data_IF_002471189389
#
_entry.id   IF_002471189389
#
_cell.length_a   1.000
_cell.length_b   1.000
_cell.length_c   1.000
_cell.angle_alpha   90.00
_cell.angle_beta   90.00
_cell.angle_gamma   90.00
#
_symmetry.space_group_name_H-M   'P 1'
#
loop_
_entity.id
_entity.type
_entity.pdbx_description
1 polymer ?
#
# COMPACT_ATOMS: atom_id res chain seq x y z
N UNK A 1 -21.07 -4.06 -17.02
CA UNK A 1 -20.51 -2.26 -16.86
C UNK A 1 -19.25 -2.72 -15.84
N UNK A 2 -20.13 -2.60 -14.60
CA UNK A 2 -19.41 -2.76 -12.95
C UNK A 2 -18.37 -3.46 -12.96
N UNK A 3 -18.22 -5.00 -13.11
CA UNK A 3 -17.48 -5.95 -13.16
C UNK A 3 -15.95 -5.22 -14.16
N UNK A 4 -16.58 -5.14 -15.97
CA UNK A 4 -15.46 -4.32 -16.68
C UNK A 4 -14.62 -3.43 -15.66
N UNK A 5 -15.64 -2.41 -15.57
CA UNK A 5 -14.57 -1.05 -15.24
C UNK A 5 -13.78 -1.31 -13.86
N UNK A 6 -14.20 -2.44 -12.86
CA UNK A 6 -13.12 -3.07 -11.95
C UNK A 6 -11.91 -3.68 -12.79
N UNK A 7 -12.34 -4.26 -13.48
CA UNK A 7 -11.38 -5.57 -14.00
C UNK A 7 -10.57 -5.06 -14.64
N UNK A 8 -10.62 -3.96 -15.60
CA UNK A 8 -9.75 -2.86 -15.98
C UNK A 8 -9.63 -1.93 -15.08
N UNK A 9 -9.78 -1.32 -13.96
CA UNK A 9 -9.14 -1.02 -12.83
C UNK A 9 -8.23 -1.23 -11.98
N UNK A 10 -8.59 -2.89 -11.79
CA UNK A 10 -7.37 -3.34 -11.47
C UNK A 10 -5.94 -3.60 -12.16
N UNK A 11 -6.35 -4.12 -13.69
CA UNK A 11 -5.35 -4.08 -14.46
C UNK A 11 -4.70 -2.98 -14.38
N UNK A 12 -5.18 -1.96 -14.44
CA UNK A 12 -4.68 -0.47 -14.45
C UNK A 12 -3.32 0.14 -13.05
N UNK A 13 -3.85 -0.50 -12.27
CA UNK A 13 -3.53 -0.48 -10.52
C UNK A 13 -2.12 -1.83 -10.50
N UNK A 14 -2.55 -2.61 -10.88
CA UNK A 14 -1.67 -4.14 -11.36
C UNK A 14 -0.28 -3.43 -12.11
N UNK A 15 -0.52 -2.79 -13.65
CA UNK A 15 0.44 -2.10 -14.21
C UNK A 15 1.02 -1.18 -13.56
N UNK A 16 0.71 -0.11 -12.81
CA UNK A 16 0.80 0.99 -12.31
C UNK A 16 1.61 0.91 -11.17
N UNK A 17 1.45 0.07 -10.44
CA UNK A 17 2.43 -0.91 -9.07
C UNK A 17 3.47 -2.01 -9.68
N UNK A 18 3.28 -2.67 -10.81
CA UNK A 18 4.57 -3.24 -11.54
C UNK A 18 5.60 -1.98 -12.06
N UNK A 19 5.28 -1.33 -12.77
CA UNK A 19 6.02 -0.18 -13.61
C UNK A 19 6.72 0.95 -12.81
N UNK A 20 6.32 0.90 -10.87
CA UNK A 20 6.88 1.47 -9.91
C UNK A 20 7.45 0.67 -9.45
N UNK A 21 7.37 -0.60 -8.84
CA UNK A 21 8.48 -1.40 -8.64
C UNK A 21 9.69 -1.72 -9.49
N UNK A 22 9.60 -1.71 -10.78
CA UNK A 22 10.61 -2.10 -12.11
C UNK A 22 11.16 -0.69 -11.64
N UNK A 23 10.70 0.85 -11.80
CA UNK A 23 11.35 2.30 -11.68
C UNK A 23 12.21 1.99 -10.82
N UNK A 24 11.38 1.59 -9.37
CA UNK A 24 12.70 1.78 -8.07
C UNK A 24 13.58 0.97 -8.36
N UNK A 25 13.41 -0.52 -8.88
CA UNK A 25 14.50 -1.50 -8.69
C UNK A 25 15.31 -0.74 -9.81
N UNK A 26 14.97 -0.56 -11.14
CA UNK A 26 16.12 0.74 -11.82
C UNK A 26 16.88 1.55 -11.65
N UNK A 27 15.89 2.45 -10.47
CA UNK A 27 16.90 4.02 -9.77
C UNK A 27 17.92 3.09 -8.74
N UNK A 28 17.61 2.10 -7.85
CA UNK A 28 18.15 0.96 -6.61
C UNK A 28 19.21 0.83 -7.61
N UNK A 29 19.41 -0.04 -8.72
CA UNK A 29 20.28 -0.27 -9.78
C UNK A 29 21.35 0.26 -10.50
N UNK A 30 20.51 1.52 -10.87
CA UNK A 30 21.84 2.50 -11.68
C UNK A 30 22.27 3.47 -10.78
N UNK A 31 21.63 4.13 -9.79
CA UNK A 31 22.09 4.82 -8.36
C UNK A 31 23.26 4.18 -7.15
N UNK A 32 23.34 3.25 -7.08
CA UNK A 32 23.97 2.31 -5.92
C UNK A 32 25.26 2.80 -6.16
N UNK A 33 26.11 3.19 -7.28
CA UNK A 33 27.80 3.09 -7.72
C UNK A 33 27.94 4.33 -6.54
N UNK A 34 26.82 5.28 -6.98
CA UNK A 34 26.88 6.83 -6.23
C UNK A 34 26.25 7.59 -4.93
N UNK A 35 25.53 6.45 -4.63
CA UNK A 35 24.39 6.44 -3.43
C UNK A 35 24.41 5.54 -2.47
N UNK A 36 24.84 4.63 -2.59
CA UNK A 36 24.90 3.36 -1.91
C UNK A 36 23.36 3.09 -2.52
N UNK A 37 23.46 1.23 -1.67
CA UNK A 37 21.78 0.81 -2.17
C UNK A 37 20.70 1.48 -1.05
N UNK A 38 19.38 1.90 -1.74
CA UNK A 38 18.38 2.17 -1.37
C UNK A 38 17.74 1.20 -0.57
N UNK A 39 17.78 1.12 0.44
CA UNK A 39 17.04 0.42 1.80
C UNK A 39 15.39 0.42 1.22
N UNK A 40 14.75 1.66 1.05
CA UNK A 40 13.28 2.03 0.81
C UNK A 40 12.93 1.46 -0.32
N UNK A 41 13.95 1.64 -1.21
CA UNK A 41 13.77 1.44 -2.55
C UNK A 41 13.65 0.01 -3.15
N UNK A 42 14.49 -0.94 -2.73
CA UNK A 42 14.46 -1.89 -2.53
C UNK A 42 13.24 -2.68 -2.18
N UNK A 43 12.74 -2.39 -0.78
CA UNK A 43 11.35 -2.61 0.02
C UNK A 43 10.21 -2.30 -0.83
N UNK A 44 10.77 -0.69 -1.79
CA UNK A 44 9.16 -0.62 -2.55
C UNK A 44 8.77 -2.15 -3.47
N UNK A 45 10.17 -1.95 -4.33
CA UNK A 45 10.34 -2.64 -4.94
C UNK A 45 10.08 -3.95 -5.10
N UNK A 46 10.17 -4.69 -3.83
CA UNK A 46 9.86 -6.11 -3.46
C UNK A 46 8.37 -6.13 -3.23
N UNK A 47 7.77 -5.14 -2.44
CA UNK A 47 6.45 -4.64 -2.25
C UNK A 47 5.63 -4.94 -3.56
N UNK A 48 5.87 -4.33 -4.55
CA UNK A 48 5.19 -3.76 -5.89
C UNK A 48 5.50 -5.06 -6.77
N UNK A 49 6.48 -6.18 -6.52
CA UNK A 49 6.50 -6.67 -6.85
C UNK A 49 5.87 -8.24 -7.03
N UNK A 50 5.20 -7.77 -5.29
CA UNK A 50 3.69 -9.35 -5.21
C UNK A 50 2.48 -8.29 -5.46
N UNK A 51 2.53 -6.80 -4.88
CA UNK A 51 1.30 -6.45 -4.70
C UNK A 51 0.72 -6.12 -6.63
N UNK A 52 1.64 -5.55 -7.57
CA UNK A 52 1.31 -5.50 -9.30
C UNK A 52 0.79 -6.56 -9.65
N UNK A 53 1.63 -7.59 -9.38
CA UNK A 53 1.18 -8.99 -10.14
C UNK A 53 -0.34 -9.47 -9.49
N UNK A 54 -0.23 -9.19 -8.33
CA UNK A 54 -2.24 -9.63 -7.38
C UNK A 54 -3.00 -8.60 -8.25
N UNK A 55 -2.86 -7.42 -8.29
CA UNK A 55 -3.83 -7.32 -9.00
C UNK A 55 -4.16 -7.06 -10.56
N UNK A 56 -2.96 -7.32 -11.18
CA UNK A 56 -3.35 -7.92 -12.52
C UNK A 56 -4.12 -9.09 -12.60
N UNK A 57 -3.46 -10.31 -11.91
CA UNK A 57 -4.19 -11.78 -11.52
C UNK A 57 -6.06 -11.23 -11.52
N UNK A 58 -6.33 -10.65 -10.26
CA UNK A 58 -7.83 -10.43 -9.90
C UNK A 58 -8.41 -9.49 -11.19
N UNK A 59 -7.57 -8.31 -11.56
CA UNK A 59 -8.25 -7.57 -13.15
C UNK A 59 -8.49 -8.74 -14.36
N UNK A 60 -7.69 -9.57 -14.40
CA UNK A 60 -7.77 -10.59 -15.14
C UNK A 60 -9.07 -11.56 -14.66
N UNK A 61 -8.90 -12.24 -13.62
CA UNK A 61 -9.89 -13.19 -12.95
C UNK A 61 -11.06 -12.17 -13.29
N UNK A 62 -11.72 -10.91 -13.28
CA UNK A 62 -12.97 -10.49 -12.75
C UNK A 62 -13.38 -10.20 -14.58
N UNK A 63 -12.43 -9.85 -14.81
CA UNK A 63 -12.89 -9.49 -17.10
C UNK A 63 -12.69 -11.16 -17.51
N UNK A 64 -12.69 -11.99 -16.73
CA UNK A 64 -13.08 -13.69 -17.45
C UNK A 64 -14.71 -14.35 -16.42
N UNK A 65 -15.63 -13.38 -15.88
CA UNK A 65 -16.67 -13.33 -15.40
C UNK A 65 -16.65 -13.51 -13.96
N UNK A 66 -15.16 -14.01 -13.18
CA UNK A 66 -15.10 -14.27 -12.22
C UNK A 66 -15.80 -13.60 -11.24
N UNK A 67 -17.25 -13.86 -10.32
CA UNK A 67 -18.15 -12.74 -9.22
C UNK A 67 -17.00 -12.37 -8.25
N UNK A 68 -17.20 -10.89 -8.13
CA UNK A 68 -16.29 -10.32 -6.82
C UNK A 68 -17.14 -9.98 -6.09
N UNK A 69 -16.92 -10.07 -4.26
CA UNK A 69 -18.21 -9.58 -3.51
C UNK A 69 -18.10 -7.87 -3.42
N UNK A 70 -18.82 -7.33 -3.02
CA UNK A 70 -19.39 -6.12 -2.94
C UNK A 70 -18.41 -5.21 -1.88
N UNK A 71 -18.00 -5.57 -0.86
CA UNK A 71 -16.86 -5.31 0.00
C UNK A 71 -15.28 -4.73 -0.63
N UNK A 72 -14.95 -6.07 -1.59
CA UNK A 72 -13.92 -6.07 -2.32
C UNK A 72 -14.06 -5.07 -3.25
N UNK A 73 -15.24 -4.77 -4.09
CA UNK A 73 -15.66 -3.72 -4.82
C UNK A 73 -15.38 -1.96 -4.17
N UNK A 74 -16.26 -2.22 -3.11
CA UNK A 74 -15.94 -0.89 -2.33
C UNK A 74 -14.71 -0.43 -1.68
N UNK A 75 -13.71 -1.62 -1.46
CA UNK A 75 -12.22 -1.13 -1.27
C UNK A 75 -11.56 -0.48 -1.80
N UNK A 76 -11.83 -1.19 -3.21
CA UNK A 76 -11.07 -1.09 -4.29
C UNK A 76 -11.14 0.48 -4.70
N UNK A 77 -12.70 0.84 -4.93
CA UNK A 77 -12.90 1.98 -4.93
C UNK A 77 -12.53 3.47 -4.04
N UNK A 78 -12.66 2.88 -2.51
CA UNK A 78 -11.81 3.85 -1.12
C UNK A 78 -10.32 3.79 -2.16
N UNK A 79 -9.58 2.66 -2.55
CA UNK A 79 -8.15 2.73 -2.64
C UNK A 79 -7.43 3.50 -4.11
N UNK A 80 -8.11 3.12 -4.90
CA UNK A 80 -8.06 4.17 -6.54
C UNK A 80 -7.68 5.51 -6.37
N UNK A 81 -8.12 6.66 -5.76
CA UNK A 81 -7.60 7.65 -5.28
C UNK A 81 -6.39 7.98 -4.96
N UNK A 82 -5.99 7.48 -3.80
CA UNK A 82 -4.43 7.53 -3.28
C UNK A 82 -3.60 7.05 -4.09
N UNK A 83 -4.03 5.62 -4.65
CA UNK A 83 -3.48 5.39 -5.84
C UNK A 83 -2.84 5.80 -6.91
N UNK A 84 -3.66 6.48 -7.58
CA UNK A 84 -3.79 7.25 -8.55
C UNK A 84 -2.92 8.27 -8.63
N UNK A 85 -3.08 9.26 -7.28
CA UNK A 85 -2.59 10.44 -6.93
C UNK A 85 -0.91 10.14 -6.62
N UNK A 86 -0.35 8.53 -5.62
CA UNK A 86 0.87 8.55 -5.59
C UNK A 86 1.42 8.28 -6.67
N UNK A 87 0.94 7.41 -7.92
CA UNK A 87 1.42 6.89 -8.85
C UNK A 87 1.94 7.96 -9.73
N UNK A 88 0.80 8.99 -10.34
CA UNK A 88 0.96 10.10 -10.86
C UNK A 88 2.21 10.95 -10.51
N UNK A 89 2.31 10.93 -9.08
CA UNK A 89 3.16 12.02 -8.60
C UNK A 89 4.72 11.61 -8.61
N UNK A 90 4.63 9.98 -9.04
CA UNK A 90 5.93 9.28 -9.67
C UNK A 90 6.63 9.77 -10.96
N UNK A 91 5.30 9.56 -11.52
CA UNK A 91 5.36 9.41 -13.37
C UNK A 91 5.82 11.40 -13.18
N UNK A 92 5.31 11.84 -12.40
CA UNK A 92 6.05 13.28 -12.57
C UNK A 92 7.65 13.32 -12.18
N UNK A 93 7.95 13.07 -11.00
CA UNK A 93 9.29 12.74 -11.27
C UNK A 93 9.77 12.29 -12.17
N UNK A 94 9.60 11.02 -12.66
CA UNK A 94 10.14 10.37 -13.83
C UNK A 94 10.22 11.79 -14.96
N UNK A 95 9.37 12.96 -15.09
CA UNK A 95 9.61 13.39 -15.98
C UNK A 95 10.29 15.14 -15.61
N UNK A 96 11.07 14.89 -14.21
CA UNK A 96 11.56 16.07 -13.84
C UNK A 96 10.78 16.80 -13.33
N UNK A 97 9.78 16.84 -12.80
CA UNK A 97 8.38 17.76 -12.20
C UNK A 97 8.91 17.31 -10.57
N UNK A 98 7.80 18.00 -9.88
CA UNK A 98 8.27 18.58 -8.57
C UNK A 98 8.15 16.94 -7.90
N UNK A 99 7.16 16.05 -8.17
CA UNK A 99 6.78 14.52 -7.39
C UNK A 99 6.14 14.54 -5.81
N UNK A 100 6.45 15.79 -5.38
CA UNK A 100 5.63 15.82 -4.06
C UNK A 100 5.50 17.47 -3.94
N UNK A 101 4.32 17.56 -3.37
CA UNK A 101 3.64 19.19 -2.64
C UNK A 101 2.89 18.92 -0.94
N UNK A 102 3.41 20.15 -0.84
CA UNK A 102 2.49 20.57 0.53
C UNK A 102 1.29 21.08 0.55
N UNK A 103 0.07 20.31 1.05
CA UNK A 103 -1.35 20.58 1.39
C UNK A 103 -1.19 21.47 2.26
N UNK A 104 -1.77 22.50 2.56
CA UNK A 104 -2.42 23.16 3.37
C UNK A 104 -3.67 23.04 3.99
N UNK A 105 -4.08 21.63 4.45
CA UNK A 105 -5.36 20.94 5.02
C UNK A 105 -5.18 21.70 6.69
N UNK A 106 -6.41 21.91 6.92
CA UNK A 106 -6.33 21.98 8.43
C UNK A 106 -6.39 20.62 9.21
N UNK A 107 -6.14 20.47 10.53
CA UNK A 107 -5.87 19.51 11.46
C UNK A 107 -7.25 18.85 11.49
N UNK A 108 -8.59 19.70 11.93
CA UNK A 108 -10.03 19.01 11.62
C UNK A 108 -10.31 18.63 10.36
N UNK A 109 -10.17 19.05 9.06
CA UNK A 109 -10.40 18.29 8.24
C UNK A 109 -9.56 16.77 7.97
N UNK A 110 -8.19 17.09 8.39
CA UNK A 110 -7.81 15.49 8.49
C UNK A 110 -8.48 14.40 9.62
N UNK A 111 -8.66 15.29 10.43
CA UNK A 111 -9.31 14.33 11.39
C UNK A 111 -10.36 13.84 11.00
N UNK A 112 -11.18 14.52 10.28
CA UNK A 112 -12.72 14.37 9.71
C UNK A 112 -12.52 13.16 8.67
N UNK A 113 -11.55 13.09 7.82
CA UNK A 113 -11.23 12.53 6.52
C UNK A 113 -10.53 11.09 7.40
N UNK A 114 -10.05 11.29 8.06
CA UNK A 114 -9.27 10.12 9.13
C UNK A 114 -10.49 9.05 9.71
N UNK A 115 -11.72 9.80 10.97
CA UNK A 115 -12.68 9.41 11.19
C UNK A 115 -13.87 8.76 10.33
N UNK A 116 -13.91 9.44 9.11
CA UNK A 116 -14.64 8.51 7.89
C UNK A 116 -14.44 7.84 7.59
N UNK A 117 -12.55 7.71 6.82
CA UNK A 117 -11.95 6.24 6.43
C UNK A 117 -12.31 5.13 7.24
N UNK A 118 -12.00 5.23 8.60
CA UNK A 118 -12.09 4.61 9.76
C UNK A 118 -13.23 3.75 10.20
N UNK A 119 -14.58 4.64 9.67
CA UNK A 119 -15.88 4.23 9.77
C UNK A 119 -16.12 3.37 8.44
N UNK A 120 -16.11 3.55 7.30
CA UNK A 120 -16.22 3.21 6.50
C UNK A 120 -15.38 1.56 6.75
N UNK A 121 -14.53 2.09 6.83
CA UNK A 121 -13.23 0.51 6.43
C UNK A 121 -13.91 -0.30 8.01
N UNK A 122 -14.24 -0.12 8.99
CA UNK A 122 -14.58 -0.83 10.27
C UNK A 122 -15.84 -1.19 9.77
N UNK A 123 -16.87 -0.42 9.03
CA UNK A 123 -18.38 -1.12 8.82
C UNK A 123 -17.96 -2.41 7.64
N UNK A 124 -17.05 -1.81 6.48
CA UNK A 124 -16.63 -3.39 5.48
C UNK A 124 -16.62 -4.40 5.66
N UNK A 125 -15.52 -4.23 7.00
CA UNK A 125 -14.87 -5.40 7.40
C UNK A 125 -15.95 -5.83 8.31
N UNK A 126 -16.62 -5.28 9.35
CA UNK A 126 -17.65 -6.26 10.32
C UNK A 126 -19.06 -6.57 9.52
N UNK A 127 -19.16 -6.00 8.60
CA UNK A 127 -20.01 -6.71 6.85
C UNK A 127 -19.82 -7.80 6.96
N UNK A 128 -18.15 -7.82 6.32
CA UNK A 128 -17.82 -8.98 5.70
C UNK A 128 -17.66 -10.17 6.77
N UNK A 129 -17.77 -9.50 7.72
CA UNK A 129 -17.65 -10.90 9.19
C UNK A 129 -19.14 -11.17 9.67
N UNK A 130 -19.94 -10.09 9.18
CA UNK A 130 -21.53 -10.89 9.61
C UNK A 130 -22.24 -11.07 8.24
N UNK A 131 -21.73 -11.63 7.67
CA UNK A 131 -21.79 -12.46 6.38
C UNK A 131 -22.28 -13.83 6.34
N UNK A 132 -21.39 -14.14 7.74
CA UNK A 132 -21.19 -15.51 8.24
C UNK A 132 -22.63 -15.91 8.70
N UNK A 133 -22.77 -16.75 8.49
CA UNK A 133 -24.19 -17.45 8.93
C UNK A 133 -23.90 -17.62 10.30
N UNK A 134 -24.48 -16.71 11.20
CA UNK A 134 -24.75 -16.83 12.39
C UNK A 134 -25.30 -18.21 13.10
N UNK A 135 -25.52 -19.07 12.54
CA UNK A 135 -25.77 -20.51 12.95
C UNK A 135 -24.32 -21.02 13.12
N UNK A 136 -23.44 -20.27 12.87
CA UNK A 136 -21.60 -21.27 13.06
C UNK A 136 -21.08 -20.38 13.86
N UNK A 137 -21.63 -20.14 15.14
CA UNK A 137 -20.63 -19.38 16.16
C UNK A 137 -20.93 -20.20 17.54
N UNK A 138 -19.96 -20.94 17.77
CA UNK A 138 -19.25 -20.89 18.15
C UNK A 138 -18.12 -22.43 17.95
N UNK A 139 -16.84 -21.85 17.60
CA UNK A 139 -15.88 -22.78 17.01
C UNK A 139 -15.69 -22.95 15.99
N UNK A 140 -16.63 -22.83 14.77
CA UNK A 140 -16.43 -23.20 13.21
C UNK A 140 -15.88 -22.37 12.58
N UNK A 141 -15.36 -23.35 11.56
CA UNK A 141 -13.94 -22.68 10.89
C UNK A 141 -13.93 -22.15 9.71
N UNK A 142 -13.12 -21.22 8.96
CA UNK A 142 -13.46 -20.75 8.06
C UNK A 142 -11.92 -20.89 7.18
N UNK A 143 -12.49 -21.17 5.99
CA UNK A 143 -11.85 -21.53 4.61
C UNK A 143 -11.09 -22.56 4.55
N UNK A 144 -11.46 -23.62 3.64
CA UNK A 144 -10.85 -24.81 3.09
C UNK A 144 -9.98 -24.62 2.01
N UNK A 145 -8.92 -24.76 1.47
CA UNK A 145 -8.37 -24.71 0.46
C UNK A 145 -7.74 -25.97 -0.39
N UNK A 146 -8.78 -26.78 -0.57
CA UNK A 146 -9.27 -28.56 -0.97
C UNK A 146 -9.85 -28.83 -2.15
N UNK A 147 -9.61 -27.57 -3.14
CA UNK A 147 -10.22 -28.69 -4.48
C UNK A 147 -9.06 -29.54 -4.81
N UNK A 148 -9.06 -30.85 -3.94
CA UNK A 148 -8.41 -32.16 -4.44
C UNK A 148 -9.65 -33.23 -5.09
N UNK A 149 -9.91 -33.44 -6.14
CA UNK A 149 -11.00 -34.28 -6.98
C UNK A 149 -10.66 -35.66 -5.76
N UNK A 150 -11.91 -35.74 -5.20
CA UNK A 150 -12.64 -37.17 -5.18
C UNK A 150 -12.36 -37.64 -3.42
N UNK A 151 -12.22 -36.16 -2.83
CA UNK A 151 -11.95 -36.44 -0.82
C UNK A 151 -13.12 -35.59 -0.83
N UNK A 152 -14.19 -36.05 -0.44
CA UNK A 152 -16.03 -35.19 0.37
C UNK A 152 -15.18 -34.80 1.64
N UNK A 153 -14.22 -34.01 1.97
CA UNK A 153 -13.91 -33.48 3.38
C UNK A 153 -14.16 -32.42 3.71
N UNK A 154 -15.46 -32.42 4.29
CA UNK A 154 -16.15 -31.01 4.96
C UNK A 154 -15.53 -30.52 6.11
N UNK A 155 -14.70 -30.05 6.35
CA UNK A 155 -14.00 -29.46 7.38
C UNK A 155 -12.57 -28.41 7.51
N UNK A 156 -12.63 -27.19 7.82
CA UNK A 156 -12.38 -26.19 7.61
C UNK A 156 -10.75 -26.19 8.50
N UNK A 157 -9.73 -24.81 8.21
CA UNK A 157 -8.47 -25.13 8.86
C UNK A 157 -8.60 -23.39 9.21
N UNK A 158 -8.16 -22.76 10.44
CA UNK A 158 -7.51 -21.50 10.95
C UNK A 158 -6.52 -21.29 10.33
N UNK A 159 -5.96 -22.52 9.99
CA UNK A 159 -4.43 -22.60 9.33
C UNK A 159 -4.57 -22.62 8.17
N UNK A 160 -5.73 -22.12 7.30
CA UNK A 160 -5.08 -22.31 5.98
C UNK A 160 -4.51 -21.16 5.42
N UNK A 161 -3.61 -21.46 4.45
CA UNK A 161 -2.27 -20.19 3.94
C UNK A 161 -3.20 -18.86 3.02
N UNK A 162 -4.11 -18.74 2.70
CA UNK A 162 -5.08 -17.83 2.18
C UNK A 162 -5.14 -16.97 3.15
N UNK A 163 -5.88 -17.73 4.37
CA UNK A 163 -6.81 -16.50 5.72
C UNK A 163 -4.96 -16.05 6.13
N UNK A 164 -4.21 -16.69 6.57
CA UNK A 164 -2.81 -16.27 7.58
C UNK A 164 -2.02 -15.82 6.68
N UNK A 165 -1.76 -15.36 5.08
CA UNK A 165 -1.14 -14.85 4.59
C UNK A 165 -1.77 -13.33 4.58
N UNK A 166 -3.14 -13.64 4.35
CA UNK A 166 -3.99 -12.41 4.19
C UNK A 166 -4.02 -11.89 5.45
N UNK A 167 -4.45 -12.02 6.34
CA UNK A 167 -4.42 -11.65 7.90
C UNK A 167 -3.20 -11.06 8.23
N UNK A 168 -1.70 -11.31 7.76
CA UNK A 168 -0.12 -11.07 8.08
C UNK A 168 -0.31 -9.88 7.37
N UNK A 169 -0.72 -9.84 6.07
CA UNK A 169 -1.01 -8.29 5.50
C UNK A 169 -1.29 -7.51 5.37
N UNK A 170 -2.70 -7.79 6.13
CA UNK A 170 -3.25 -6.85 6.83
C UNK A 170 -2.61 -6.52 7.95
N UNK A 171 -1.86 -6.99 8.88
CA UNK A 171 -1.32 -6.49 9.82
C UNK A 171 0.06 -5.93 9.64
N UNK A 172 0.78 -6.11 8.45
CA UNK A 172 2.02 -5.43 7.90
C UNK A 172 1.90 -4.04 7.25
N UNK A 173 1.08 -4.46 6.69
CA UNK A 173 0.60 -3.32 5.54
C UNK A 173 -0.23 -1.66 6.34
N UNK A 174 -1.18 -2.55 7.69
CA UNK A 174 -1.87 -1.37 8.38
C UNK A 174 -0.60 -0.66 9.05
N UNK A 175 0.61 -1.41 9.58
CA UNK A 175 1.75 -0.86 10.39
C UNK A 175 2.81 0.04 9.39
N UNK A 176 2.88 -0.38 8.13
CA UNK A 176 3.78 0.48 7.34
C UNK A 176 2.72 1.63 7.12
N UNK A 177 1.17 1.72 6.99
CA UNK A 177 0.33 2.92 6.56
C UNK A 177 0.45 3.92 7.73
N UNK A 178 0.21 3.38 9.34
CA UNK A 178 0.19 4.12 10.35
C UNK A 178 1.80 4.69 10.56
N UNK A 179 3.02 4.45 10.44
CA UNK A 179 3.82 4.57 10.46
C UNK A 179 3.90 5.98 9.43
N UNK A 180 3.42 5.70 8.42
CA UNK A 180 3.43 6.88 7.52
C UNK A 180 2.46 8.13 7.98
N UNK A 181 1.16 7.62 8.04
CA UNK A 181 0.01 8.56 9.25
C UNK A 181 0.97 9.03 10.30
N UNK A 182 1.32 8.74 10.94
CA UNK A 182 1.81 9.50 12.20
C UNK A 182 3.12 10.62 11.56
N UNK A 183 3.68 10.00 10.91
CA UNK A 183 5.34 11.04 10.17
C UNK A 183 4.35 11.99 9.61
N UNK A 184 3.37 11.76 8.87
CA UNK A 184 2.55 13.17 8.22
C UNK A 184 2.23 13.95 9.17
N UNK A 185 1.93 13.65 10.48
CA UNK A 185 1.08 14.34 11.68
C UNK A 185 2.54 15.24 12.03
N UNK A 186 3.47 14.14 12.60
CA UNK A 186 4.85 15.25 12.51
C UNK A 186 5.27 15.98 12.13
N UNK A 187 5.09 16.04 10.65
CA UNK A 187 5.58 16.79 9.54
C UNK A 187 4.67 17.91 9.62
N UNK A 188 2.84 18.26 9.75
CA UNK A 188 2.44 18.98 10.38
C UNK A 188 2.98 19.88 11.61
N UNK A 189 2.78 19.00 12.32
CA UNK A 189 3.66 19.79 13.53
C UNK A 189 4.97 20.56 13.68
N UNK A 190 5.63 20.24 12.50
CA UNK A 190 7.05 21.00 11.97
C UNK A 190 6.97 21.80 11.17
N UNK A 191 6.15 21.83 9.97
CA UNK A 191 7.03 22.31 9.09
C UNK A 191 5.23 22.85 8.42
N UNK A 192 3.99 23.09 9.28
CA UNK A 192 2.70 23.57 9.14
C UNK A 192 1.98 22.83 7.87
N UNK A 193 2.27 21.51 6.95
CA UNK A 193 2.01 21.43 5.62
C UNK A 193 2.13 19.49 5.79
N UNK A 194 1.25 19.32 5.23
CA UNK A 194 1.32 17.77 4.67
C UNK A 194 1.58 17.59 3.62
N UNK A 195 2.73 16.33 3.41
CA UNK A 195 2.82 15.85 2.12
C UNK A 195 1.84 15.15 1.22
N UNK A 196 1.62 15.74 0.15
CA UNK A 196 0.55 14.91 -0.94
C UNK A 196 1.25 13.40 -1.45
N UNK A 197 2.29 13.41 -1.51
CA UNK A 197 2.81 12.31 -1.73
C UNK A 197 2.82 11.45 -0.53
N UNK A 198 3.49 11.60 0.32
CA UNK A 198 3.35 10.60 1.89
C UNK A 198 1.81 10.67 2.50
N UNK A 199 0.91 11.51 2.33
CA UNK A 199 -0.80 11.08 2.13
C UNK A 199 -1.38 10.40 1.37
N UNK A 200 -1.23 9.90 0.16
CA UNK A 200 -1.56 9.64 -0.97
C UNK A 200 -0.70 8.01 -0.04
N UNK A 201 0.62 7.67 -0.31
CA UNK A 201 1.40 6.57 0.14
C UNK A 201 0.61 5.87 1.48
N UNK A 202 0.19 6.84 2.60
CA UNK A 202 -0.44 6.26 3.38
C UNK A 202 -1.48 5.37 3.34
N UNK A 203 -2.34 6.25 2.31
CA UNK A 203 -3.93 6.06 1.92
C UNK A 203 -3.61 4.48 1.15
N UNK A 204 -2.70 4.06 0.43
CA UNK A 204 -2.42 2.84 -0.62
C UNK A 204 -2.41 2.32 0.84
N UNK A 205 -1.83 2.33 1.23
CA UNK A 205 -1.08 1.08 2.08
C UNK A 205 -2.73 0.85 3.23
N UNK A 206 -3.13 1.85 4.21
CA UNK A 206 -4.23 1.25 5.01
C UNK A 206 -5.25 0.43 3.93
N UNK A 207 -5.34 1.16 2.63
CA UNK A 207 -6.30 0.41 1.55
C UNK A 207 -6.20 -0.43 1.29
N UNK A 208 -4.79 -1.19 0.97
CA UNK A 208 -4.31 -2.56 1.10
C UNK A 208 -4.31 -3.31 1.80
N UNK A 209 -4.72 -3.04 3.43
CA UNK A 209 -4.68 -3.60 4.50
C UNK A 209 -5.96 -3.66 5.02
N UNK A 210 -6.88 -2.98 4.48
CA UNK A 210 -8.15 -3.46 4.58
C UNK A 210 -8.80 -4.24 3.53
N UNK A 211 -8.35 -4.34 2.27
CA UNK A 211 -8.72 -4.87 0.93
C UNK A 211 -7.90 -6.49 1.65
N UNK A 212 -7.14 -6.86 1.97
CA UNK A 212 -6.73 -7.94 2.62
C UNK A 212 -6.82 -8.68 3.95
N UNK A 213 -7.99 -7.45 5.07
CA UNK A 213 -8.41 -7.86 6.04
C UNK A 213 -10.17 -8.74 5.35
N UNK A 214 -10.34 -7.93 4.26
CA UNK A 214 -12.01 -8.33 4.11
C UNK A 214 -11.73 -9.22 2.62
N UNK A 215 -10.61 -9.83 2.38
CA UNK A 215 -10.01 -11.03 1.44
C UNK A 215 -10.22 -11.82 2.51
N UNK A 216 -9.32 -12.06 3.96
CA UNK A 216 -9.55 -13.09 4.49
C UNK A 216 -10.70 -13.34 5.47
N UNK A 217 -11.70 -12.25 5.54
CA UNK A 217 -13.39 -12.42 6.14
C UNK A 217 -14.07 -13.27 5.35
N UNK A 218 -13.55 -13.13 3.72
CA UNK A 218 -14.58 -13.44 2.51
C UNK A 218 -13.88 -14.97 2.39
N UNK A 219 -12.98 -15.31 2.78
CA UNK A 219 -11.96 -16.74 2.16
C UNK A 219 -11.69 -16.91 1.27
N UNK A 220 -11.49 -15.84 0.07
CA UNK A 220 -11.34 -15.49 -1.42
C UNK A 220 -9.68 -16.84 -1.45
N UNK A 221 -9.81 -17.91 -2.19
CA UNK A 221 -8.80 -18.61 -2.74
C UNK A 221 -8.82 -18.62 -4.14
N UNK A 222 -7.42 -18.97 -4.49
CA UNK A 222 -6.98 -18.78 -5.53
C UNK A 222 -5.39 -18.34 -6.16
N UNK A 223 -5.49 -17.80 -7.74
CA UNK A 223 -4.25 -17.77 -7.49
C UNK A 223 -3.23 -16.55 -7.13
N UNK A 224 -3.85 -15.27 -6.82
CA UNK A 224 -3.28 -14.47 -5.87
C UNK A 224 -2.58 -15.15 -4.52
N UNK A 225 -2.94 -16.18 -4.20
CA UNK A 225 -2.62 -16.68 -2.76
C UNK A 225 -0.94 -17.05 -3.36
N UNK A 226 -0.50 -16.90 -4.60
CA UNK A 226 0.99 -17.09 -4.68
C UNK A 226 1.69 -15.74 -4.89
N UNK A 227 0.99 -14.88 -4.39
CA UNK A 227 1.35 -13.27 -5.00
C UNK A 227 1.59 -13.14 -3.59
N UNK A 228 0.45 -13.14 -2.74
CA UNK A 228 -0.02 -13.26 -1.27
C UNK A 228 1.94 -13.81 -0.19
N UNK A 229 2.03 -14.89 -0.69
CA UNK A 229 3.05 -15.84 -0.17
C UNK A 229 4.60 -14.81 -0.55
N UNK A 230 4.28 -14.80 -1.66
CA UNK A 230 5.70 -13.88 -1.69
C UNK A 230 5.44 -12.19 -1.06
N UNK A 231 4.48 -11.71 -1.30
CA UNK A 231 4.26 -10.80 -0.02
C UNK A 231 4.70 -10.58 1.37
N UNK A 232 4.22 -11.60 1.66
CA UNK A 232 4.75 -11.64 3.29
C UNK A 232 6.37 -11.29 4.14
N UNK A 233 7.03 -12.28 2.95
CA UNK A 233 8.68 -11.44 3.23
C UNK A 233 9.23 -10.69 2.53
N UNK A 234 8.34 -9.70 1.51
CA UNK A 234 8.68 -8.48 0.87
C UNK A 234 7.84 -7.40 1.89
N UNK A 235 7.17 -7.74 2.53
CA UNK A 235 6.22 -6.72 3.64
C UNK A 235 7.07 -6.97 5.27
N UNK A 236 7.63 -8.30 5.60
CA UNK A 236 8.66 -7.88 6.69
C UNK A 236 9.43 -6.90 6.64
N UNK A 237 10.42 -6.94 5.54
CA UNK A 237 11.56 -6.35 5.05
C UNK A 237 10.63 -4.78 4.92
N UNK A 238 9.69 -4.68 4.41
CA UNK A 238 9.65 -3.46 3.99
C UNK A 238 9.22 -2.35 5.50
N UNK A 239 7.93 -3.46 6.49
CA UNK A 239 7.84 -3.07 7.65
C UNK A 239 9.09 -2.86 8.54
N UNK A 240 10.08 -3.26 8.66
CA UNK A 240 11.63 -3.51 8.77
C UNK A 240 11.77 -2.27 8.71
N UNK A 241 12.28 -1.94 7.47
CA UNK A 241 12.65 -0.79 6.52
C UNK A 241 12.01 0.38 7.38
N UNK A 242 10.68 0.76 6.89
CA UNK A 242 9.93 1.74 7.19
C UNK A 242 10.17 2.07 9.03
N UNK A 243 9.80 0.93 9.45
CA UNK A 243 10.20 1.52 11.22
C UNK A 243 11.72 1.59 11.76
N UNK A 244 12.47 0.85 10.79
CA UNK A 244 13.76 2.41 11.46
C UNK A 244 13.92 3.16 10.68
N UNK A 245 13.40 3.88 9.45
CA UNK A 245 13.39 5.09 9.17
C UNK A 245 12.77 5.96 9.71
N UNK A 246 11.52 5.27 10.43
CA UNK A 246 10.49 5.85 11.15
C UNK A 246 11.19 6.35 12.49
N UNK A 247 11.90 5.57 13.22
CA UNK A 247 13.01 5.48 14.28
C UNK A 247 13.95 6.30 13.91
N UNK A 248 14.33 7.35 13.05
CA UNK A 248 15.87 7.90 12.72
C UNK A 248 17.15 7.24 12.45
N UNK A 249 16.47 5.79 12.35
CA UNK A 249 17.84 4.89 12.83
C UNK A 249 18.60 4.44 12.16
N UNK A 250 17.90 4.48 10.59
CA UNK A 250 18.84 4.60 9.08
C UNK A 250 18.44 5.72 8.41
N UNK A 251 19.70 5.87 7.56
CA UNK A 251 19.48 7.45 6.27
C UNK A 251 19.82 6.50 5.22
N UNK A 252 18.36 6.86 3.99
CA UNK A 252 18.63 6.44 2.83
C UNK A 252 18.64 7.63 2.07
N UNK A 253 18.51 7.18 0.85
CA UNK A 253 18.51 8.47 -0.58
C UNK A 253 17.66 9.73 -0.44
N UNK A 254 16.31 9.23 0.24
CA UNK A 254 15.16 10.16 0.32
C UNK A 254 15.61 11.18 1.67
N UNK A 255 16.65 12.03 0.85
CA UNK A 255 17.11 12.93 2.43
C UNK A 255 16.18 14.20 2.13
N UNK A 256 14.76 14.45 1.79
CA UNK A 256 13.87 15.39 2.39
C UNK A 256 12.43 14.66 2.37
N UNK A 257 11.86 14.88 3.44
CA UNK A 257 11.35 14.36 4.88
C UNK A 257 9.97 12.95 3.78
N UNK A 258 10.20 11.90 3.45
CA UNK A 258 9.26 11.01 3.99
C UNK A 258 9.33 10.61 5.31
N UNK A 259 10.63 10.57 6.06
CA UNK A 259 11.06 10.03 7.29
C UNK A 259 12.59 10.79 7.66
N UNK A 260 12.59 11.26 9.32
CA UNK A 260 14.12 11.89 9.81
C UNK A 260 14.71 13.51 9.58
N UNK A 261 14.88 14.09 10.36
CA UNK A 261 16.10 15.14 10.24
C UNK A 261 16.80 15.08 9.17
N UNK A 262 17.67 15.82 8.76
CA UNK A 262 18.20 15.87 7.79
C UNK A 262 19.76 16.63 8.19
N UNK A 263 20.77 15.76 7.43
CA UNK A 263 22.27 16.37 6.99
C UNK A 263 22.50 15.99 5.78
N UNK A 264 22.67 17.61 5.05
CA UNK A 264 22.56 17.94 3.39
C UNK A 264 23.29 16.81 3.09
N UNK A 265 23.33 16.09 1.85
CA UNK A 265 24.17 15.83 0.56
C UNK A 265 24.66 16.87 -0.52
N UNK A 266 25.69 16.21 -1.17
CA UNK A 266 26.25 17.48 -1.87
C UNK A 266 25.39 17.80 -3.36
N UNK A 267 24.38 16.63 -3.37
CA UNK A 267 22.95 16.65 -4.72
C UNK A 267 21.79 16.39 -3.91
N UNK A 268 20.77 16.92 -4.67
CA UNK A 268 19.45 17.01 -4.88
C UNK A 268 19.33 15.56 -4.76
N UNK A 269 18.01 14.95 -4.38
CA UNK A 269 17.49 13.43 -4.28
C UNK A 269 16.30 13.53 -5.56
N UNK A 270 16.20 12.54 -6.46
CA UNK A 270 14.88 13.25 -7.34
C UNK A 270 13.67 13.43 -6.64
N UNK A 271 13.56 12.46 -5.68
CA UNK A 271 12.80 12.25 -4.47
C UNK A 271 12.02 13.44 -3.77
N UNK A 272 13.12 14.39 -3.37
CA UNK A 272 12.57 15.52 -2.60
C UNK A 272 12.37 16.40 -4.05
N UNK A 273 11.11 16.80 -3.66
CA UNK A 273 10.67 18.27 -4.42
C UNK A 273 11.03 19.38 -4.36
N UNK A 274 12.65 19.73 -4.48
CA UNK A 274 13.30 20.34 -4.26
C UNK A 274 13.91 21.13 -5.59
N UNK A 275 13.11 20.83 -6.61
CA UNK A 275 13.42 21.38 -7.42
C UNK A 275 12.32 22.59 -8.04
N UNK A 276 12.52 23.79 -7.08
CA UNK A 276 11.73 25.02 -7.60
C UNK A 276 12.81 26.37 -6.65
N UNK A 277 14.24 26.42 -7.14
CA UNK A 277 14.57 28.17 -7.70
C UNK A 277 15.94 28.00 -6.65
N UNK A 278 16.34 28.74 -8.27
CA UNK A 278 17.82 29.30 -7.78
C UNK A 278 17.58 30.97 -7.96
N UNK A 279 18.00 31.54 -6.82
CA UNK A 279 17.74 32.93 -6.56
C UNK A 279 17.52 33.39 -5.43
N UNK A 280 17.81 33.06 -3.90
CA UNK A 280 17.42 33.69 -3.41
C UNK A 280 18.57 34.51 -2.25
N UNK A 281 19.45 35.77 -2.03
CA UNK A 281 20.70 36.35 -1.69
C UNK A 281 20.79 35.58 -0.62
N UNK A 282 22.33 35.32 0.25
CA UNK A 282 22.59 35.68 1.56
C UNK A 282 22.23 37.09 1.90
N UNK A 283 21.26 37.22 3.52
CA UNK A 283 21.63 38.41 3.57
C UNK A 283 23.00 38.32 4.25
N UNK A 284 23.60 38.86 4.94
CA UNK A 284 24.84 38.79 5.46
C UNK A 284 24.01 39.14 7.46
#
# INVERSE_FOLDING_TARGET
MIAVLIGIGNLMIGIAYAGLGLLSAWETISLHHYRGWSRFGIGFALMAASCGPHHLMHGWQLLQGEAVSWPIIAVTIIGLPPGLIFVGLRFETAWNGQGDRGIPASPQRAILLSAAFAMVAGGLAAWSLARLPAAELPFQILCSSSEIPGIAGSGFSFVSPSFLANLFVTGTYGMVGWYLADRQVRRYLTDGSWSLAGIAMSGVFMTCALMHLVAAAACETGWALTFDLIGVPASIYFLWIVRQLHRDAVTDWNRRPLIGAATAPARASPWSGANARPGSPVRD
#
